data_IF_028606236563
#
_entry.id   IF_028606236563
#
_cell.length_a   1.000
_cell.length_b   1.000
_cell.length_c   1.000
_cell.angle_alpha   90.00
_cell.angle_beta   90.00
_cell.angle_gamma   90.00
#
_symmetry.space_group_name_H-M   'P 1'
#
loop_
_entity.id
_entity.type
_entity.pdbx_description
1 polymer ?
#
# COMPACT_ATOMS: atom_id res chain seq x y z
N UNK A 1 -14.60 38.11 8.86
CA UNK A 1 -13.53 37.39 8.61
C UNK A 1 -12.80 36.17 10.37
N UNK A 2 -13.35 35.57 10.47
CA UNK A 2 -12.78 34.94 11.86
C UNK A 2 -11.29 34.52 11.57
N UNK A 3 -10.79 34.46 12.71
CA UNK A 3 -9.59 34.17 13.96
C UNK A 3 -8.97 32.50 12.37
N UNK A 4 -9.52 32.12 12.36
CA UNK A 4 -9.11 30.53 11.23
C UNK A 4 -9.22 31.00 10.46
N UNK A 5 -9.88 32.26 9.02
CA UNK A 5 -9.56 32.14 7.85
C UNK A 5 -8.63 32.86 7.74
N UNK A 6 -8.37 34.15 8.87
CA UNK A 6 -6.74 34.71 8.74
C UNK A 6 -5.73 33.51 8.68
N UNK A 7 -5.58 32.96 9.73
CA UNK A 7 -4.89 31.76 10.07
C UNK A 7 -4.71 30.72 8.29
N UNK A 8 -5.32 30.46 8.10
CA UNK A 8 -5.52 29.67 6.77
C UNK A 8 -5.09 30.45 5.68
N UNK A 9 -5.22 32.11 5.53
CA UNK A 9 -4.90 32.79 4.39
C UNK A 9 -3.45 33.15 4.48
N UNK A 10 -2.83 32.99 5.77
CA UNK A 10 -1.69 34.18 5.80
C UNK A 10 -0.43 32.04 5.67
N UNK A 11 -1.23 31.10 5.27
CA UNK A 11 -0.53 29.89 5.58
C UNK A 11 0.61 29.81 4.19
N UNK A 12 1.73 29.80 4.18
CA UNK A 12 2.38 29.40 2.90
C UNK A 12 1.96 28.08 2.14
N UNK A 13 1.23 27.03 2.95
CA UNK A 13 1.20 26.00 2.28
C UNK A 13 -0.77 25.81 2.01
N UNK A 14 -0.49 25.70 0.58
CA UNK A 14 -1.80 25.85 -0.56
C UNK A 14 -2.47 24.58 0.18
N UNK A 15 -2.60 23.49 0.56
CA UNK A 15 -3.47 22.33 1.33
C UNK A 15 -3.58 22.93 2.50
N UNK A 16 -3.38 23.91 3.13
CA UNK A 16 -3.82 24.17 4.58
C UNK A 16 -5.28 24.62 4.15
N UNK A 17 -5.88 23.78 5.51
CA UNK A 17 -7.40 23.63 5.47
C UNK A 17 -8.04 23.63 7.42
N UNK A 18 -9.09 24.20 7.53
CA UNK A 18 -9.69 23.95 8.71
C UNK A 18 -10.07 22.04 8.84
N UNK A 19 -9.57 21.55 9.75
CA UNK A 19 -9.43 20.44 10.23
C UNK A 19 -10.66 19.54 9.41
N UNK A 20 -11.77 20.02 9.50
CA UNK A 20 -13.41 19.33 9.50
C UNK A 20 -13.50 19.29 8.11
N UNK A 21 -12.46 20.12 7.24
CA UNK A 21 -12.48 20.51 5.60
C UNK A 21 -11.26 20.02 4.74
N UNK A 22 -10.64 19.07 5.73
CA UNK A 22 -9.16 19.14 4.91
C UNK A 22 -9.56 17.33 4.23
N UNK A 23 -9.10 17.68 3.35
CA UNK A 23 -9.18 16.68 2.38
C UNK A 23 -8.41 15.62 2.34
N UNK A 24 -7.40 15.25 3.46
CA UNK A 24 -6.22 14.27 4.05
C UNK A 24 -7.02 13.32 4.89
N UNK A 25 -8.56 13.65 5.72
CA UNK A 25 -9.11 13.12 6.54
C UNK A 25 -10.62 12.74 5.46
N UNK A 26 -10.43 12.62 4.72
CA UNK A 26 -11.43 12.41 3.87
C UNK A 26 -11.63 10.99 3.87
N UNK A 27 -12.73 9.98 4.00
CA UNK A 27 -13.20 8.91 4.26
C UNK A 27 -11.89 7.92 2.93
N UNK A 28 -10.67 7.12 3.33
CA UNK A 28 -10.15 6.84 1.99
C UNK A 28 -10.76 5.36 1.46
N UNK A 29 -10.98 4.84 0.75
CA UNK A 29 -11.16 3.74 0.12
C UNK A 29 -10.34 2.59 0.56
N UNK A 30 -11.08 1.91 0.94
CA UNK A 30 -10.68 0.76 1.55
C UNK A 30 -10.90 -0.53 0.84
N UNK A 31 -9.80 -1.43 0.30
CA UNK A 31 -10.01 -2.34 -0.33
C UNK A 31 -9.72 -3.95 0.33
N UNK A 32 -11.04 -4.60 0.64
CA UNK A 32 -10.71 -5.51 1.43
C UNK A 32 -10.38 -6.89 1.18
N UNK A 33 -9.74 -7.33 1.68
CA UNK A 33 -9.06 -8.77 1.14
C UNK A 33 -10.19 -9.97 1.45
N UNK A 34 -9.78 -10.81 0.55
CA UNK A 34 -10.33 -12.07 0.97
C UNK A 34 -10.94 -13.07 2.92
N UNK A 35 -9.77 -12.27 3.40
CA UNK A 35 -9.27 -12.41 4.72
C UNK A 35 -9.68 -11.92 5.79
N UNK A 36 -11.23 -12.05 6.08
CA UNK A 36 -11.63 -10.97 7.15
C UNK A 36 -10.81 -10.64 8.42
N UNK A 37 -10.14 -11.46 8.71
CA UNK A 37 -9.29 -10.92 10.24
C UNK A 37 -7.91 -10.35 9.89
N UNK A 38 -7.08 -9.97 8.53
CA UNK A 38 -6.32 -9.51 7.94
C UNK A 38 -7.10 -7.86 7.91
N UNK A 39 -8.86 -7.99 7.11
CA UNK A 39 -9.10 -6.68 7.23
C UNK A 39 -9.43 -5.75 8.10
N UNK A 40 -9.57 -6.30 9.58
CA UNK A 40 -9.92 -6.14 10.69
C UNK A 40 -8.03 -5.46 11.15
N UNK A 41 -7.67 -6.35 10.99
CA UNK A 41 -5.53 -5.99 11.60
C UNK A 41 -5.38 -4.99 10.61
N UNK A 42 -5.61 -4.20 9.82
CA UNK A 42 -5.72 -3.45 8.81
C UNK A 42 -6.62 -2.02 8.88
N UNK A 43 -7.90 -2.09 9.14
CA UNK A 43 -8.35 -1.28 9.57
C UNK A 43 -9.54 -0.99 10.59
N UNK A 44 -9.10 -2.11 11.62
CA UNK A 44 -10.17 -2.43 12.45
C UNK A 44 -11.65 -2.73 11.87
N UNK A 45 -11.89 -3.10 11.32
CA UNK A 45 -13.33 -3.17 10.27
C UNK A 45 -13.39 -4.31 9.68
N UNK A 46 -14.32 -5.98 9.77
CA UNK A 46 -14.17 -6.49 9.07
C UNK A 46 -14.09 -6.73 7.35
N UNK A 47 -15.01 -4.96 7.06
CA UNK A 47 -15.73 -4.79 5.68
C UNK A 47 -14.56 -3.60 4.96
N UNK A 48 -13.34 -3.68 6.05
CA UNK A 48 -12.37 -2.68 5.64
C UNK A 48 -11.40 -3.08 4.90
N UNK A 49 -10.18 -2.86 5.40
CA UNK A 49 -8.64 -3.84 4.27
C UNK A 49 -7.44 -2.55 4.42
N UNK A 50 -7.14 -3.10 3.04
CA UNK A 50 -6.25 -1.82 2.43
C UNK A 50 -6.31 -0.52 2.21
N UNK A 51 -5.27 0.53 3.32
CA UNK A 51 -5.63 1.86 2.67
C UNK A 51 -4.03 2.00 2.08
N UNK A 52 -4.04 3.35 1.42
CA UNK A 52 -2.58 3.67 0.97
C UNK A 52 -1.85 4.07 2.26
N UNK A 53 -0.77 3.71 1.86
CA UNK A 53 0.36 4.21 3.04
C UNK A 53 1.25 2.62 3.15
N UNK A 54 2.00 2.95 4.06
CA UNK A 54 3.17 1.88 4.30
C UNK A 54 2.62 0.42 5.79
N UNK A 55 2.50 -0.57 5.07
CA UNK A 55 2.08 -1.79 5.89
C UNK A 55 2.96 -2.63 6.05
N UNK A 56 3.41 -3.13 7.24
CA UNK A 56 4.64 -3.49 7.63
C UNK A 56 4.24 -4.99 8.15
N UNK A 57 4.44 -6.15 7.84
CA UNK A 57 4.44 -7.28 8.46
C UNK A 57 5.71 -7.54 9.14
N UNK A 58 5.96 -8.10 10.28
CA UNK A 58 6.83 -8.49 11.27
C UNK A 58 6.77 -9.74 11.98
N UNK A 59 7.71 -10.18 12.04
CA UNK A 59 7.22 -11.96 12.39
C UNK A 59 8.40 -12.65 12.46
N UNK A 60 8.54 -13.96 13.19
CA UNK A 60 9.86 -15.05 12.63
C UNK A 60 9.54 -15.24 10.89
N UNK A 61 10.89 -16.28 10.50
CA UNK A 61 11.25 -16.48 9.55
C UNK A 61 9.97 -17.84 8.78
N UNK A 62 9.13 -17.69 8.10
CA UNK A 62 8.23 -18.64 7.51
C UNK A 62 6.86 -18.51 8.13
N UNK A 63 6.58 -17.40 8.70
CA UNK A 63 5.16 -17.19 9.26
C UNK A 63 4.34 -16.46 8.33
N UNK A 64 4.43 -16.54 6.99
CA UNK A 64 3.53 -16.34 5.70
C UNK A 64 3.19 -15.17 5.64
N UNK A 65 4.53 -13.57 5.87
CA UNK A 65 4.73 -12.57 5.74
C UNK A 65 4.28 -11.94 4.71
N UNK A 66 5.33 -12.72 3.57
CA UNK A 66 5.08 -12.60 1.95
C UNK A 66 3.85 -13.24 1.78
N UNK A 67 2.82 -14.14 2.29
CA UNK A 67 1.68 -14.83 1.78
C UNK A 67 0.66 -13.82 1.66
N UNK A 68 0.42 -12.89 3.14
CA UNK A 68 0.04 -11.50 3.82
C UNK A 68 0.25 -10.17 2.80
N UNK A 69 1.11 -10.10 2.34
CA UNK A 69 1.40 -9.24 1.17
C UNK A 69 0.85 -9.45 -0.27
N UNK A 70 0.93 -10.77 -0.78
CA UNK A 70 0.68 -11.03 -1.80
C UNK A 70 -0.54 -10.92 -2.05
N UNK A 71 -1.67 -11.54 -0.96
CA UNK A 71 -3.08 -11.26 -0.90
C UNK A 71 -3.55 -9.59 -0.84
N UNK A 72 -2.82 -9.33 -0.06
CA UNK A 72 -2.81 -7.45 -0.07
C UNK A 72 -2.59 -7.01 -1.91
N UNK A 73 -1.64 -7.53 -2.31
CA UNK A 73 -1.79 -6.83 -3.53
C UNK A 73 -3.08 -7.58 -4.45
N UNK A 74 -3.04 -8.72 -4.73
CA UNK A 74 -3.90 -9.57 -5.42
C UNK A 74 -5.39 -8.34 -5.58
N UNK A 75 -5.57 -8.55 -3.86
CA UNK A 75 -6.76 -7.95 -3.66
C UNK A 75 -6.86 -6.15 -4.09
N UNK A 76 -6.10 -5.25 -4.43
CA UNK A 76 -5.18 -4.16 -4.90
C UNK A 76 -5.70 -4.12 -6.53
N UNK A 77 -4.99 -5.61 -7.22
CA UNK A 77 -4.92 -5.65 -8.45
C UNK A 77 -6.70 -6.16 -9.00
N UNK A 78 -6.87 -6.58 -8.31
CA UNK A 78 -8.55 -7.33 -8.83
C UNK A 78 -9.62 -5.87 -8.86
N UNK A 79 -9.54 -5.20 -8.18
CA UNK A 79 -10.33 -3.67 -7.92
C UNK A 79 -9.56 -2.56 -9.21
N UNK A 80 -8.28 -2.92 -9.53
CA UNK A 80 -7.50 -1.83 -10.49
C UNK A 80 -7.16 -2.43 -11.42
N UNK A 81 -8.14 -3.38 -12.89
CA UNK A 81 -7.27 -3.45 -13.86
C UNK A 81 -6.19 -2.62 -14.31
N UNK A 82 -5.82 -1.58 -14.41
CA UNK A 82 -4.28 -0.98 -14.91
C UNK A 82 -3.36 -0.66 -13.71
N UNK A 83 -3.73 -1.56 -12.68
CA UNK A 83 -2.67 -1.61 -12.04
C UNK A 83 -1.56 -2.50 -11.75
N UNK A 84 -0.67 -2.01 -11.36
CA UNK A 84 0.67 -3.34 -11.50
C UNK A 84 1.70 -3.14 -10.12
N UNK A 85 1.97 -4.48 -9.58
CA UNK A 85 2.76 -4.55 -8.55
C UNK A 85 4.37 -4.63 -8.92
N UNK A 86 5.06 -4.02 -8.07
CA UNK A 86 6.32 -3.58 -8.32
C UNK A 86 6.99 -4.86 -6.89
N UNK A 87 7.37 -5.47 -7.18
CA UNK A 87 7.90 -6.64 -6.29
C UNK A 87 9.64 -6.88 -5.85
N UNK A 88 9.94 -5.58 -4.94
CA UNK A 88 11.48 -5.60 -4.46
C UNK A 88 11.70 -7.29 -3.75
N UNK A 89 12.50 -7.93 -4.50
CA UNK A 89 13.23 -8.95 -3.90
C UNK A 89 14.63 -9.10 -3.13
N UNK A 90 14.81 -9.27 -2.05
CA UNK A 90 15.91 -8.99 -0.90
C UNK A 90 16.10 -10.54 -1.10
N UNK A 91 15.42 -11.79 -0.30
CA UNK A 91 15.59 -13.33 -0.40
C UNK A 91 15.78 -14.23 -1.71
N UNK A 92 15.04 -13.74 -2.98
CA UNK A 92 15.08 -14.54 -3.73
C UNK A 92 14.57 -15.68 -3.64
N UNK A 93 13.10 -15.90 -2.59
CA UNK A 93 12.83 -17.25 -1.99
C UNK A 93 11.52 -16.98 -2.30
N UNK A 94 10.79 -16.46 -3.16
CA UNK A 94 9.51 -16.03 -3.65
C UNK A 94 9.09 -16.60 -5.09
N UNK A 95 9.19 -17.80 -5.47
CA UNK A 95 9.20 -18.72 -6.83
C UNK A 95 7.83 -17.75 -7.74
N UNK A 96 7.63 -17.82 -8.65
CA UNK A 96 6.25 -17.45 -9.64
C UNK A 96 4.96 -18.39 -9.39
N UNK A 97 5.19 -19.53 -8.75
CA UNK A 97 4.60 -20.36 -8.26
C UNK A 97 3.46 -19.72 -7.48
N UNK A 98 4.38 -19.10 -6.31
CA UNK A 98 3.76 -18.64 -5.43
C UNK A 98 2.55 -17.36 -5.75
N UNK A 99 3.23 -16.67 -6.70
CA UNK A 99 1.81 -15.81 -6.93
C UNK A 99 1.05 -16.41 -7.64
N UNK A 100 1.26 -17.37 -8.70
CA UNK A 100 0.04 -18.13 -9.41
C UNK A 100 -1.11 -19.00 -8.16
N UNK A 101 -0.38 -19.63 -7.06
CA UNK A 101 -0.85 -19.92 -5.75
C UNK A 101 -2.51 -18.83 -5.59
N UNK A 102 -2.10 -17.06 -5.60
CA UNK A 102 -2.63 -16.45 -5.38
C UNK A 102 -3.64 -16.28 -5.99
N UNK A 103 -3.88 -16.34 -7.37
CA UNK A 103 -4.29 -16.04 -8.84
C UNK A 103 -3.91 -14.40 -8.90
N UNK A 104 -2.58 -14.00 -9.03
CA UNK A 104 -1.71 -13.00 -9.37
C UNK A 104 -1.72 -13.08 -10.87
N UNK A 105 -2.13 -12.29 -11.49
CA UNK A 105 -1.27 -12.52 -13.30
C UNK A 105 -0.15 -11.48 -13.05
N UNK A 106 0.57 -12.54 -13.44
CA UNK A 106 2.45 -12.59 -13.01
C UNK A 106 2.83 -11.49 -14.45
N UNK A 107 1.99 -11.61 -15.30
CA UNK A 107 2.24 -10.55 -16.12
C UNK A 107 2.23 -8.56 -15.87
N UNK A 108 1.55 -8.91 -14.58
CA UNK A 108 0.87 -7.50 -14.10
C UNK A 108 2.03 -7.21 -13.00
N UNK A 109 3.36 -8.14 -12.80
CA UNK A 109 4.12 -7.81 -11.59
C UNK A 109 5.47 -7.81 -12.56
N UNK A 110 6.25 -6.20 -11.98
CA UNK A 110 7.83 -6.15 -11.85
C UNK A 110 8.53 -6.86 -10.54
N UNK A 111 9.30 -7.99 -10.95
CA UNK A 111 10.15 -8.50 -10.03
C UNK A 111 11.32 -8.09 -10.33
N UNK A 112 12.43 -7.12 -9.36
CA UNK A 112 12.95 -6.44 -9.28
C UNK A 112 14.23 -6.89 -8.02
N UNK A 113 15.54 -7.72 -8.37
CA UNK A 113 16.30 -8.53 -6.66
C UNK A 113 16.79 -7.29 -6.57
N UNK A 114 17.14 -7.06 -5.58
CA UNK A 114 17.93 -6.52 -4.96
C UNK A 114 19.10 -6.61 -3.81
N UNK A 115 19.93 -5.87 -3.93
CA UNK A 115 21.21 -6.49 -2.89
C UNK A 115 21.15 -5.92 -1.78
N UNK A 116 21.10 -4.16 -1.54
CA UNK A 116 21.06 -3.40 -0.94
C UNK A 116 19.92 -1.86 -0.58
N UNK A 117 19.69 -1.74 0.51
CA UNK A 117 19.07 -0.62 0.65
C UNK A 117 19.27 0.38 0.06
N UNK A 118 20.44 1.02 -0.66
CA UNK A 118 20.59 2.05 -1.70
C UNK A 118 19.91 1.80 -3.05
N UNK A 119 19.90 0.25 -3.17
CA UNK A 119 19.69 0.22 -4.76
C UNK A 119 17.74 0.47 -4.64
N UNK A 120 17.09 -0.15 -3.53
CA UNK A 120 16.07 -0.36 -3.19
C UNK A 120 15.23 1.40 -3.17
N UNK A 121 16.05 2.29 -2.55
CA UNK A 121 15.59 3.82 -2.45
C UNK A 121 15.53 4.32 -3.80
N UNK A 122 16.99 4.37 -4.32
CA UNK A 122 16.86 5.01 -6.05
C UNK A 122 15.20 4.24 -6.66
N UNK A 123 15.93 2.75 -6.92
CA UNK A 123 13.99 1.80 -7.66
C UNK A 123 12.84 2.91 -7.37
N UNK A 124 12.95 2.94 -6.02
CA UNK A 124 11.54 3.83 -5.33
C UNK A 124 11.28 4.83 -6.07
N UNK A 125 12.34 5.62 -5.80
CA UNK A 125 12.51 7.18 -6.56
C UNK A 125 12.30 7.25 -7.74
N UNK A 126 12.61 6.40 -8.56
CA UNK A 126 12.10 6.34 -10.17
C UNK A 126 11.05 5.64 -10.83
N UNK A 127 10.38 4.76 -9.84
CA UNK A 127 8.95 4.12 -9.67
C UNK A 127 7.83 5.82 -9.48
N UNK A 128 7.96 6.47 -9.25
CA UNK A 128 7.56 7.83 -8.79
C UNK A 128 7.41 8.86 -10.36
N UNK A 129 6.80 8.38 -11.53
CA UNK A 129 6.70 8.92 -12.54
C UNK A 129 5.85 10.03 -12.95
#
# INVERSE_FOLDING_TARGET
MGILDKIKKNSTIKESAILSESKFFKKKDMIPTSVPIINVALSGRLDGGLTPGITMWAGPSKHFKTAFSLLMAKSYLDKYEDAALLFYDSEFGTPQSYFDTFGIDTSRVVHTPITDVEQLKFEIGRAHV
#
